data_IF_919513136990
#
_entry.id   IF_919513136990
#
_cell.length_a   1.000
_cell.length_b   1.000
_cell.length_c   1.000
_cell.angle_alpha   90.00
_cell.angle_beta   90.00
_cell.angle_gamma   90.00
#
_symmetry.space_group_name_H-M   'P 1'
#
loop_
_entity.id
_entity.type
_entity.pdbx_description
1 polymer ?
#
# COMPACT_ATOMS: atom_id res chain seq x y z
N UNK A 1 23.00 -7.63 22.73
CA UNK A 1 21.26 -7.65 22.02
C UNK A 1 20.99 -8.25 20.70
N UNK A 2 21.57 -8.23 19.93
CA UNK A 2 21.13 -8.59 18.63
C UNK A 2 21.13 -10.32 18.50
N UNK A 3 21.79 -11.00 19.26
CA UNK A 3 21.37 -12.09 18.24
C UNK A 3 20.16 -12.85 19.61
N UNK A 4 19.70 -12.45 20.63
CA UNK A 4 18.30 -12.86 21.12
C UNK A 4 17.12 -12.49 20.35
N UNK A 5 17.79 -10.94 19.93
CA UNK A 5 16.59 -10.42 19.17
C UNK A 5 16.14 -11.18 17.94
N UNK A 6 17.27 -11.88 17.20
CA UNK A 6 17.57 -12.46 16.05
C UNK A 6 16.14 -13.75 15.77
N UNK A 7 17.27 -14.78 17.26
CA UNK A 7 16.27 -15.88 17.58
C UNK A 7 14.93 -15.52 17.93
N UNK A 8 14.77 -14.62 18.57
CA UNK A 8 13.12 -14.56 19.11
C UNK A 8 12.23 -14.65 17.93
N UNK A 9 12.48 -13.55 16.71
CA UNK A 9 12.15 -13.25 15.56
C UNK A 9 11.76 -14.39 14.58
N UNK A 10 13.05 -15.42 14.21
CA UNK A 10 12.75 -16.84 13.96
C UNK A 10 12.37 -17.37 14.81
N UNK A 11 11.65 -17.92 15.64
CA UNK A 11 10.84 -18.63 16.47
C UNK A 11 9.77 -17.55 16.08
N UNK A 12 9.12 -17.01 16.67
CA UNK A 12 8.16 -15.95 16.25
C UNK A 12 7.69 -16.11 14.62
N UNK A 13 8.71 -16.62 13.65
CA UNK A 13 8.39 -16.98 12.28
C UNK A 13 7.89 -18.49 11.82
N UNK A 14 9.17 -19.40 12.85
CA UNK A 14 8.92 -20.28 12.25
C UNK A 14 7.85 -21.62 13.07
N UNK A 15 7.74 -21.00 13.90
CA UNK A 15 6.89 -22.10 15.74
C UNK A 15 5.70 -21.39 15.62
N UNK A 16 4.70 -21.77 15.08
CA UNK A 16 3.18 -21.52 15.39
C UNK A 16 2.80 -21.52 16.99
N UNK A 17 3.01 -22.52 17.71
CA UNK A 17 2.89 -23.15 18.72
C UNK A 17 3.23 -22.11 19.63
N UNK A 18 4.55 -21.93 19.60
CA UNK A 18 5.52 -20.72 20.06
C UNK A 18 5.14 -19.33 19.96
N UNK A 19 4.50 -18.95 18.97
CA UNK A 19 4.16 -17.97 18.29
C UNK A 19 2.36 -17.49 18.78
N UNK A 20 2.03 -18.22 18.86
CA UNK A 20 0.66 -18.38 19.66
C UNK A 20 1.16 -17.78 21.36
N UNK A 21 1.55 -18.83 22.02
CA UNK A 21 1.57 -19.07 23.28
C UNK A 21 2.08 -17.43 23.70
N UNK A 22 3.13 -16.97 22.82
CA UNK A 22 3.87 -15.59 23.25
C UNK A 22 3.22 -14.46 23.05
N UNK A 23 2.29 -14.46 22.23
CA UNK A 23 1.36 -13.77 21.82
C UNK A 23 0.00 -13.10 22.84
N UNK A 24 -0.54 -14.51 23.15
CA UNK A 24 -1.27 -14.93 24.10
C UNK A 24 -1.24 -13.68 24.96
N UNK A 25 0.47 -14.47 25.96
CA UNK A 25 0.74 -13.75 26.78
C UNK A 25 1.02 -12.41 26.86
N UNK A 26 1.85 -11.91 26.00
CA UNK A 26 1.88 -10.41 25.73
C UNK A 26 0.85 -9.41 25.68
N UNK A 27 0.14 -10.40 24.84
CA UNK A 27 -1.97 -9.78 24.76
C UNK A 27 -2.32 -9.56 26.06
N UNK A 28 -2.35 -10.64 27.27
CA UNK A 28 -2.70 -10.74 28.72
C UNK A 28 -1.88 -9.74 29.55
N UNK A 29 -1.06 -9.86 29.54
CA UNK A 29 0.07 -8.47 29.95
C UNK A 29 -0.05 -7.07 29.19
N UNK A 30 -0.24 -6.87 28.15
CA UNK A 30 -0.63 -5.45 27.58
C UNK A 30 -2.15 -4.87 28.18
N UNK A 31 -3.06 -5.91 28.31
CA UNK A 31 -4.41 -5.78 28.82
C UNK A 31 -4.54 -5.30 30.02
N UNK A 32 -3.84 -6.23 30.84
CA UNK A 32 -3.85 -5.75 32.05
C UNK A 32 -2.92 -4.08 32.43
N UNK A 33 -1.80 -4.22 32.03
CA UNK A 33 -0.86 -2.68 31.92
C UNK A 33 -1.97 -1.66 31.31
N UNK A 34 -2.81 -1.59 30.67
CA UNK A 34 -3.73 -0.88 30.23
C UNK A 34 -4.65 -0.49 30.85
N UNK A 35 -5.32 -1.29 32.07
CA UNK A 35 -5.88 -0.65 32.76
C UNK A 35 -5.37 0.11 33.74
N UNK A 36 -3.83 0.48 33.90
CA UNK A 36 -4.06 1.61 34.59
C UNK A 36 -3.51 3.15 33.39
N UNK A 37 -4.07 2.88 31.99
CA UNK A 37 -4.14 3.86 31.20
C UNK A 37 -5.25 4.26 30.56
N UNK A 38 -5.90 4.97 30.98
CA UNK A 38 -7.66 5.92 30.58
C UNK A 38 -7.86 6.11 29.23
N UNK A 39 -8.74 6.01 28.85
CA UNK A 39 -8.98 6.21 27.27
C UNK A 39 -8.83 7.75 27.34
N UNK A 40 -8.19 8.16 27.02
CA UNK A 40 -8.37 9.94 26.69
C UNK A 40 -8.84 9.92 25.09
N UNK A 41 -10.73 11.30 25.78
CA UNK A 41 -11.11 11.37 24.50
C UNK A 41 -10.69 12.76 23.83
N UNK A 42 -10.57 13.09 22.48
CA UNK A 42 -9.89 13.83 21.24
C UNK A 42 -8.52 13.57 20.90
N UNK A 43 -8.34 12.15 21.08
CA UNK A 43 -6.96 11.72 20.79
C UNK A 43 -6.41 10.83 19.66
N UNK A 44 -5.72 11.12 18.89
CA UNK A 44 -5.82 9.55 17.74
C UNK A 44 -3.84 9.43 17.76
N UNK A 45 -4.22 8.39 17.80
CA UNK A 45 -3.01 7.71 17.14
C UNK A 45 -2.66 6.90 15.82
N UNK A 46 -1.94 7.93 14.79
CA UNK A 46 -1.84 7.31 13.85
C UNK A 46 -0.83 6.64 13.38
N UNK A 47 -0.47 5.88 12.50
CA UNK A 47 0.16 5.21 11.50
C UNK A 47 0.02 4.76 10.47
N UNK A 48 1.43 4.91 9.74
CA UNK A 48 1.10 4.18 8.02
C UNK A 48 1.89 2.85 7.32
N UNK A 49 2.03 2.71 5.97
CA UNK A 49 2.93 2.16 6.18
C UNK A 49 4.70 2.45 6.14
N UNK A 50 5.59 1.18 6.55
CA UNK A 50 6.74 0.98 6.98
C UNK A 50 6.64 2.24 7.90
N UNK A 51 5.75 2.50 9.11
CA UNK A 51 5.40 3.54 9.81
C UNK A 51 6.95 4.49 9.41
N UNK A 52 6.52 5.16 8.32
CA UNK A 52 6.38 6.60 7.71
C UNK A 52 4.97 7.85 7.57
N UNK A 53 5.72 8.80 7.14
CA UNK A 53 4.50 9.64 7.03
C UNK A 53 3.95 9.40 5.74
N UNK A 54 3.05 8.79 5.60
CA UNK A 54 2.78 8.31 4.18
C UNK A 54 1.56 7.83 4.02
N UNK A 55 0.76 7.31 2.35
CA UNK A 55 -0.40 6.34 2.48
C UNK A 55 -1.75 7.21 2.69
N UNK A 56 -3.04 6.29 2.90
CA UNK A 56 -4.01 6.95 3.49
C UNK A 56 -3.56 7.40 4.65
N UNK A 57 -3.32 7.28 5.76
CA UNK A 57 -3.11 7.76 6.96
C UNK A 57 -3.01 8.89 6.89
N UNK A 58 -2.02 9.38 6.24
CA UNK A 58 -1.34 10.96 5.48
C UNK A 58 -2.75 11.83 5.36
N UNK A 59 -3.18 11.28 4.28
CA UNK A 59 -4.60 12.48 3.51
C UNK A 59 -5.57 12.02 5.09
N UNK A 60 -5.71 11.50 4.93
CA UNK A 60 -6.99 11.60 6.52
C UNK A 60 -6.54 12.47 7.54
N UNK A 61 -5.17 12.37 7.89
CA UNK A 61 -4.53 13.89 9.16
C UNK A 61 -4.41 14.75 8.06
N UNK A 62 -3.90 14.96 6.87
CA UNK A 62 -3.99 16.62 6.42
C UNK A 62 -5.35 16.78 6.24
N UNK A 63 -6.55 15.94 6.21
CA UNK A 63 -7.81 16.52 6.33
C UNK A 63 -8.22 16.67 7.31
N UNK A 64 -7.86 16.18 8.41
CA UNK A 64 -8.05 16.46 9.79
C UNK A 64 -7.85 17.52 11.03
N UNK A 65 -6.49 18.29 9.80
CA UNK A 65 -5.65 19.26 9.70
C UNK A 65 -6.62 20.34 9.64
N UNK A 66 -7.23 20.42 8.39
CA UNK A 66 -7.85 21.50 7.95
C UNK A 66 -9.87 21.70 8.23
N UNK A 67 -10.22 20.83 8.97
CA UNK A 67 -11.06 20.72 9.31
C UNK A 67 -11.44 21.18 11.32
N UNK A 68 -12.27 21.91 11.31
CA UNK A 68 -12.32 23.21 12.70
C UNK A 68 -12.77 21.75 13.84
N UNK A 69 -13.98 20.47 12.92
CA UNK A 69 -14.06 19.36 14.44
C UNK A 69 -13.09 19.23 15.33
N UNK A 70 -11.86 18.64 14.37
CA UNK A 70 -10.51 18.72 15.42
C UNK A 70 -9.83 19.64 15.91
N UNK A 71 -10.20 20.74 16.06
CA UNK A 71 -8.90 22.17 16.39
C UNK A 71 -8.83 21.58 17.41
N UNK A 72 -9.05 20.76 18.88
CA UNK A 72 -9.29 20.42 20.03
C UNK A 72 -8.61 18.98 20.06
N UNK A 73 -8.14 18.23 19.20
CA UNK A 73 -7.63 17.11 19.39
C UNK A 73 -5.80 17.17 19.36
N UNK A 74 -5.62 16.42 20.12
CA UNK A 74 -4.25 16.00 20.24
C UNK A 74 -3.96 14.70 18.94
N UNK A 75 -2.68 14.71 18.07
CA UNK A 75 -2.61 14.14 17.32
C UNK A 75 -1.19 13.48 17.83
N UNK A 76 -1.07 11.99 17.27
CA UNK A 76 -0.16 11.21 17.80
C UNK A 76 0.59 10.80 16.64
N UNK A 77 2.14 10.46 16.12
CA UNK A 77 2.42 9.91 15.03
C UNK A 77 3.23 8.73 15.56
N UNK A 78 3.00 7.46 15.29
CA UNK A 78 3.71 6.64 15.39
C UNK A 78 4.60 6.49 14.20
N UNK A 79 6.18 6.53 14.78
CA UNK A 79 7.23 6.75 13.08
C UNK A 79 8.24 5.57 13.38
N UNK A 80 8.45 5.07 12.66
CA UNK A 80 10.15 4.52 12.48
C UNK A 80 11.14 5.53 12.83
N UNK A 81 11.05 7.11 11.80
CA UNK A 81 11.80 7.95 12.11
C UNK A 81 11.06 9.09 12.60
N UNK A 82 11.11 9.57 13.86
CA UNK A 82 10.33 10.74 14.46
C UNK A 82 10.96 11.96 14.11
N UNK A 83 12.02 11.73 13.56
CA UNK A 83 12.82 13.51 13.05
C UNK A 83 12.28 13.96 11.77
N UNK A 84 11.32 13.01 10.88
CA UNK A 84 10.60 13.28 9.75
C UNK A 84 9.98 14.76 9.88
N UNK A 85 9.79 15.80 9.23
CA UNK A 85 8.84 16.81 9.35
C UNK A 85 7.20 16.42 9.11
N UNK A 86 6.09 17.01 9.93
CA UNK A 86 4.94 16.51 9.67
C UNK A 86 4.17 17.93 10.03
N UNK A 87 3.39 18.38 9.06
CA UNK A 87 2.59 19.85 9.38
C UNK A 87 1.39 19.89 10.60
N UNK A 88 1.08 20.94 11.02
CA UNK A 88 0.82 20.62 12.44
C UNK A 88 1.53 20.04 13.47
N UNK A 89 2.29 20.05 13.66
CA UNK A 89 3.34 19.56 14.81
C UNK A 89 2.35 18.67 15.58
N UNK A 90 2.33 17.10 14.84
CA UNK A 90 1.59 16.11 16.24
C UNK A 90 3.36 16.02 17.03
N UNK A 91 2.72 15.20 18.15
CA UNK A 91 3.01 14.49 18.78
C UNK A 91 4.03 13.31 18.20
N UNK A 92 5.21 13.26 17.88
CA UNK A 92 5.92 11.92 17.21
C UNK A 92 6.71 10.95 18.09
N UNK A 93 6.17 9.65 18.16
CA UNK A 93 6.29 8.64 19.08
C UNK A 93 7.15 7.69 18.08
N UNK A 94 8.14 7.29 18.51
CA UNK A 94 8.97 6.27 17.59
C UNK A 94 8.33 4.86 18.10
N UNK A 95 7.99 4.57 16.79
CA UNK A 95 7.42 3.29 16.46
C UNK A 95 7.86 1.53 17.62
N UNK A 96 6.78 0.99 17.75
CA UNK A 96 7.21 -0.34 18.19
C UNK A 96 7.80 -0.54 20.18
N UNK A 97 7.99 1.38 20.62
CA UNK A 97 8.73 1.06 21.82
C UNK A 97 7.69 1.40 22.86
N UNK A 98 8.08 1.22 24.33
CA UNK A 98 7.14 1.38 25.52
C UNK A 98 6.10 2.61 25.36
N UNK A 99 6.70 3.42 25.01
CA UNK A 99 6.25 5.28 25.29
C UNK A 99 5.42 4.96 23.90
N UNK A 100 5.24 4.43 22.74
CA UNK A 100 4.02 4.27 21.66
C UNK A 100 3.04 3.15 22.22
N UNK A 101 3.49 2.18 22.82
CA UNK A 101 2.26 1.55 23.43
C UNK A 101 1.24 2.09 24.35
N UNK A 102 2.01 2.68 25.24
CA UNK A 102 1.38 3.67 26.80
C UNK A 102 0.52 4.98 25.79
N UNK A 103 1.01 5.12 24.33
CA UNK A 103 0.02 6.56 23.50
C UNK A 103 -0.91 5.20 22.90
N UNK A 104 -0.49 4.05 22.52
CA UNK A 104 -1.94 3.07 21.87
C UNK A 104 -2.63 2.91 23.15
N UNK A 105 -2.43 2.77 24.53
CA UNK A 105 -3.31 2.00 25.36
C UNK A 105 -4.39 3.37 25.84
N UNK A 106 -4.17 5.07 25.37
CA UNK A 106 -4.50 6.12 25.89
C UNK A 106 -5.22 6.69 24.77
N UNK A 107 -4.71 6.80 23.80
CA UNK A 107 -5.98 7.23 22.68
C UNK A 107 -7.23 6.26 21.80
N UNK A 108 -7.95 7.79 22.25
CA UNK A 108 -9.44 7.21 21.93
C UNK A 108 -9.68 6.31 20.44
N UNK A 109 -9.06 7.09 19.28
CA UNK A 109 -9.25 6.72 18.18
C UNK A 109 -7.73 6.69 17.78
N UNK A 110 -7.35 5.00 17.04
CA UNK A 110 -6.45 4.71 15.80
C UNK A 110 -6.86 4.47 14.47
N UNK A 111 -5.67 4.98 13.84
CA UNK A 111 -6.07 4.99 12.69
C UNK A 111 -4.89 4.67 11.55
N UNK A 112 -4.79 4.01 10.96
CA UNK A 112 -3.72 3.07 10.25
C UNK A 112 -4.18 2.54 8.66
N UNK A 113 -3.34 2.40 7.94
CA UNK A 113 -3.21 1.72 6.76
C UNK A 113 -2.69 0.34 6.99
N UNK A 114 -2.06 -0.04 8.05
CA UNK A 114 -1.49 -1.56 8.49
C UNK A 114 -1.92 -1.72 9.77
N UNK A 115 -1.29 -1.79 10.70
CA UNK A 115 -1.51 -2.15 12.36
C UNK A 115 -1.08 -1.47 13.10
N UNK A 116 -1.63 -1.31 14.30
CA UNK A 116 -1.22 -0.35 15.42
C UNK A 116 -0.62 -1.64 16.18
N UNK A 117 -1.05 -2.45 16.58
CA UNK A 117 -1.35 -3.34 17.22
C UNK A 117 0.15 -4.76 17.74
N UNK A 118 0.64 -4.79 16.56
CA UNK A 118 1.35 -5.52 16.18
C UNK A 118 1.48 -6.92 16.47
N UNK A 119 -0.47 -7.44 15.67
CA UNK A 119 -1.03 -8.66 16.34
C UNK A 119 -1.09 -9.06 17.45
N UNK A 120 -1.04 -8.36 18.73
CA UNK A 120 -1.41 -8.22 20.13
C UNK A 120 -2.79 -7.80 20.23
N UNK A 121 -3.41 -8.69 21.48
CA UNK A 121 -4.90 -7.98 21.52
C UNK A 121 -5.05 -7.17 22.71
N UNK A 122 -5.10 -6.25 22.65
CA UNK A 122 -4.96 -4.83 23.39
C UNK A 122 -5.96 -4.05 23.86
N UNK A 123 -6.52 -3.76 22.19
CA UNK A 123 -7.15 -2.74 21.77
C UNK A 123 -8.58 -3.05 22.70
N UNK A 124 -8.77 -1.47 23.76
CA UNK A 124 -9.92 -1.47 24.89
C UNK A 124 -11.47 -1.12 23.80
N UNK A 125 -13.03 -1.85 25.05
CA UNK A 125 -13.62 -1.61 23.74
C UNK A 125 -14.70 -0.37 23.88
N UNK A 126 -13.88 1.11 24.17
CA UNK A 126 -13.65 2.53 24.30
C UNK A 126 -12.88 2.68 23.40
N UNK A 127 -12.37 2.32 22.46
CA UNK A 127 -11.13 2.65 21.85
C UNK A 127 -11.93 2.19 20.29
N UNK A 128 -12.05 3.54 19.16
CA UNK A 128 -12.44 3.02 17.82
C UNK A 128 -11.17 3.15 16.91
N UNK A 129 -11.04 1.88 15.82
CA UNK A 129 -10.04 1.44 15.24
C UNK A 129 -10.54 1.87 13.75
N UNK A 130 -10.14 2.54 12.81
CA UNK A 130 -9.99 2.86 11.47
C UNK A 130 -8.67 1.67 10.97
N UNK A 131 -8.69 1.26 10.14
CA UNK A 131 -7.83 0.56 8.98
C UNK A 131 -8.06 0.28 7.57
N UNK A 132 -7.71 0.86 6.91
CA UNK A 132 -7.77 1.69 5.61
C UNK A 132 -7.17 0.79 4.70
N UNK A 133 -6.64 -0.35 5.32
CA UNK A 133 -5.75 -1.26 4.53
C UNK A 133 -4.47 0.05 3.63
N UNK A 134 -3.42 -0.69 2.44
CA UNK A 134 -2.93 -0.31 1.82
C UNK A 134 -2.70 -0.85 0.33
N UNK A 135 -3.69 -1.22 -0.05
CA UNK A 135 -3.78 -1.78 -1.62
C UNK A 135 -4.63 -2.80 -1.38
N UNK A 136 -5.49 -2.72 -2.67
CA UNK A 136 -6.31 -4.10 -3.38
C UNK A 136 -5.30 -5.19 -3.76
N UNK A 137 -5.16 -6.30 -3.24
CA UNK A 137 -4.05 -7.35 -3.50
C UNK A 137 -4.62 -8.51 -4.50
N UNK A 138 -3.63 -8.58 -5.56
CA UNK A 138 -3.09 -9.59 -6.54
C UNK A 138 -2.65 -10.83 -5.88
N UNK A 139 -2.05 -10.94 -4.73
CA UNK A 139 -1.19 -11.59 -3.83
C UNK A 139 -2.24 -12.41 -3.38
N UNK A 140 -1.91 -13.72 -2.83
CA UNK A 140 -2.70 -14.68 -1.66
C UNK A 140 -1.96 -13.55 -0.47
N UNK A 141 -2.71 -13.30 0.85
CA UNK A 141 -2.94 -12.85 1.56
C UNK A 141 -3.46 -13.06 3.24
N UNK A 142 -3.55 -13.01 3.95
CA UNK A 142 -3.80 -12.98 5.40
C UNK A 142 -3.85 -14.79 5.67
N UNK A 143 -5.09 -15.33 5.76
CA UNK A 143 -5.47 -16.65 6.26
C UNK A 143 -5.50 -17.36 4.76
N UNK A 144 -5.41 -17.05 3.52
CA UNK A 144 -4.82 -17.82 2.46
C UNK A 144 -3.56 -18.07 2.29
N UNK A 145 -2.62 -17.20 2.78
CA UNK A 145 -1.40 -17.29 2.70
C UNK A 145 -0.68 -18.49 2.79
N UNK A 146 0.35 -19.05 2.81
CA UNK A 146 1.51 -20.43 3.24
C UNK A 146 1.73 -20.09 4.83
N UNK A 147 1.27 -21.29 5.38
CA UNK A 147 2.21 -20.71 7.00
C UNK A 147 1.42 -19.87 7.62
N UNK A 148 0.77 -18.93 7.42
CA UNK A 148 -0.21 -18.25 8.69
C UNK A 148 -1.76 -18.73 7.95
N UNK A 149 -2.72 -18.78 9.36
CA UNK A 149 -3.79 -19.25 9.88
C UNK A 149 -3.95 -18.29 10.87
N UNK A 150 -3.56 -17.38 11.74
CA UNK A 150 -4.39 -16.60 12.49
C UNK A 150 -4.51 -15.49 12.38
N UNK A 151 -4.92 -14.64 11.43
CA UNK A 151 -5.36 -13.69 10.87
C UNK A 151 -6.91 -13.48 11.42
N UNK A 152 -6.82 -12.30 12.49
CA UNK A 152 -8.55 -12.22 13.10
C UNK A 152 -8.99 -11.02 13.15
N UNK A 153 -9.14 -9.85 12.57
CA UNK A 153 -9.39 -8.26 12.60
C UNK A 153 -10.55 -8.28 13.31
N UNK A 154 -11.70 -9.28 13.60
CA UNK A 154 -12.91 -9.20 14.08
C UNK A 154 -13.50 -7.81 15.10
N UNK A 155 -12.49 -7.46 15.86
CA UNK A 155 -12.13 -6.04 16.81
C UNK A 155 -12.15 -4.84 16.20
N UNK A 156 -11.67 -4.88 14.72
CA UNK A 156 -11.63 -3.87 13.94
C UNK A 156 -13.20 -2.74 13.72
N UNK A 157 -12.92 -1.57 14.27
CA UNK A 157 -14.22 -1.12 13.98
C UNK A 157 -14.92 -0.34 12.38
N UNK A 158 -14.32 -0.03 11.90
CA UNK A 158 -14.24 0.56 10.29
C UNK A 158 -13.09 -0.34 9.80
N UNK A 159 -13.30 -1.02 8.51
CA UNK A 159 -12.09 -1.33 7.64
C UNK A 159 -12.71 -0.90 5.92
N UNK A 160 -12.02 -0.25 5.34
CA UNK A 160 -12.13 0.48 4.39
C UNK A 160 -11.91 -0.89 3.33
N UNK A 161 -13.10 -1.01 2.53
CA UNK A 161 -12.62 -1.66 0.95
C UNK A 161 -12.79 -0.49 -0.21
N UNK A 162 -12.45 -0.95 -1.84
CA UNK A 162 -12.90 -0.14 -2.62
C UNK A 162 -13.35 -1.00 -3.70
N UNK A 163 -14.23 -1.62 -3.52
CA UNK A 163 -15.25 -2.55 -3.69
C UNK A 163 -15.38 -4.20 -3.70
N UNK A 164 -16.35 -5.09 -4.30
CA UNK A 164 -16.85 -6.10 -3.80
C UNK A 164 -16.01 -6.82 -3.87
N UNK A 165 -15.16 -7.15 -5.19
CA UNK A 165 -14.00 -7.94 -4.65
C UNK A 165 -13.00 -7.88 -3.59
N UNK A 166 -12.85 -6.71 -2.94
CA UNK A 166 -11.89 -6.88 -2.20
C UNK A 166 -12.39 -7.06 -0.46
N UNK A 167 -13.59 -6.57 -0.43
CA UNK A 167 -14.27 -6.79 0.39
C UNK A 167 -14.91 -8.56 1.39
N UNK A 168 -15.00 -9.07 -0.03
CA UNK A 168 -15.58 -10.63 0.00
C UNK A 168 -14.08 -11.37 0.44
N UNK A 169 -13.01 -10.92 -0.27
CA UNK A 169 -11.67 -11.43 0.09
C UNK A 169 -11.73 -11.06 1.52
N UNK A 170 -11.78 -9.92 1.85
CA UNK A 170 -11.09 -9.52 3.41
C UNK A 170 -11.84 -10.06 4.52
N UNK A 171 -12.96 -10.19 4.15
CA UNK A 171 -14.09 -11.48 4.84
C UNK A 171 -13.36 -12.18 5.21
N UNK A 172 -13.18 -13.10 4.30
CA UNK A 172 -12.59 -14.51 4.29
C UNK A 172 -10.87 -14.44 4.61
N UNK A 173 -10.31 -13.88 3.79
CA UNK A 173 -8.52 -13.58 4.68
C UNK A 173 -8.23 -12.99 6.44
N UNK A 174 -9.03 -12.28 6.24
CA UNK A 174 -8.62 -11.59 7.39
C UNK A 174 -9.63 -11.83 8.92
N UNK A 175 -10.89 -12.45 8.70
CA UNK A 175 -11.97 -12.76 9.37
C UNK A 175 -12.25 -11.56 10.01
N UNK A 176 -13.03 -10.53 8.96
CA UNK A 176 -13.27 -9.04 9.21
C UNK A 176 -14.58 -9.41 9.92
N UNK A 177 -15.22 -8.74 10.89
CA UNK A 177 -16.96 -8.39 11.04
C UNK A 177 -17.52 -7.94 10.04
N UNK A 178 -18.43 -8.45 9.40
CA UNK A 178 -19.18 -7.61 8.11
C UNK A 178 -19.40 -6.26 8.23
N UNK A 179 -20.28 -5.88 9.64
CA UNK A 179 -20.45 -4.49 10.06
C UNK A 179 -19.64 -3.51 10.37
N UNK A 180 -18.10 -3.72 10.42
CA UNK A 180 -17.15 -2.99 10.13
C UNK A 180 -16.49 -2.59 8.69
N UNK A 181 -17.05 -2.98 7.90
CA UNK A 181 -16.61 -2.89 6.44
C UNK A 181 -16.96 -1.59 5.79
N UNK A 182 -16.49 -0.50 5.52
CA UNK A 182 -17.24 1.04 5.23
C UNK A 182 -16.34 0.89 3.57
N UNK A 183 -17.48 0.99 2.46
CA UNK A 183 -17.53 1.31 1.21
C UNK A 183 -16.96 2.72 0.57
N UNK A 184 -15.62 2.93 1.10
CA UNK A 184 -14.97 4.52 0.75
C UNK A 184 -13.70 4.54 -0.28
N UNK A 185 -13.59 3.11 -0.63
CA UNK A 185 -12.12 3.19 -1.48
C UNK A 185 -10.50 3.53 -0.25
N UNK A 186 -9.77 4.16 -0.75
CA UNK A 186 -8.59 4.64 -0.16
C UNK A 186 -8.45 6.45 -0.19
N UNK A 187 -8.09 6.61 0.71
CA UNK A 187 -8.17 8.12 1.05
C UNK A 187 -7.09 8.36 -0.04
N UNK A 188 -6.02 7.47 0.58
CA UNK A 188 -4.87 8.03 -0.81
C UNK A 188 -5.01 8.45 -2.36
N UNK A 189 -6.26 7.59 -2.61
CA UNK A 189 -6.23 8.09 -3.89
C UNK A 189 -7.27 8.60 -4.35
N UNK A 190 -7.72 9.39 -3.19
CA UNK A 190 -9.06 10.49 -3.93
C UNK A 190 -8.45 11.73 -4.71
N UNK A 191 -7.08 12.19 -4.69
CA UNK A 191 -6.59 13.05 -5.75
C UNK A 191 -6.22 12.31 -7.58
N UNK A 192 -6.68 11.20 -7.23
CA UNK A 192 -6.13 10.53 -8.75
C UNK A 192 -7.42 10.46 -9.60
N UNK A 193 -8.70 10.72 -8.89
CA UNK A 193 -9.89 11.39 -9.76
C UNK A 193 -10.06 12.32 -10.32
N UNK A 194 -9.01 13.04 -9.47
CA UNK A 194 -9.22 14.75 -9.59
C UNK A 194 -8.40 15.46 -10.69
N UNK A 195 -7.62 14.74 -10.98
CA UNK A 195 -6.26 15.27 -11.77
C UNK A 195 -6.23 16.43 -12.98
N UNK A 196 -5.90 17.26 -12.74
CA UNK A 196 -5.68 18.49 -13.64
C UNK A 196 -4.56 18.32 -14.64
N UNK A 197 -4.95 18.81 -15.89
CA UNK A 197 -3.77 19.15 -17.03
C UNK A 197 -2.37 20.38 -15.83
N UNK A 198 -2.91 21.14 -15.58
CA UNK A 198 -2.07 22.19 -15.10
C UNK A 198 -1.24 21.12 -13.71
N UNK A 199 -2.03 20.56 -12.46
CA UNK A 199 -0.80 19.29 -12.12
C UNK A 199 -0.58 18.58 -12.48
N UNK A 200 -0.29 17.86 -13.90
CA UNK A 200 0.26 17.15 -14.22
C UNK A 200 1.37 18.08 -14.82
N UNK A 201 0.98 18.89 -15.55
CA UNK A 201 2.52 19.81 -15.94
C UNK A 201 3.33 20.38 -14.92
N UNK A 202 2.93 20.95 -14.17
CA UNK A 202 3.51 21.47 -12.87
C UNK A 202 4.75 20.29 -12.05
N UNK A 203 3.94 18.76 -11.92
CA UNK A 203 4.56 17.86 -11.91
C UNK A 203 6.26 17.40 -12.43
N UNK A 204 5.63 17.46 -13.66
CA UNK A 204 6.53 17.23 -15.16
C UNK A 204 7.78 17.95 -15.49
N UNK A 205 7.28 19.50 -15.16
CA UNK A 205 8.23 20.74 -14.91
C UNK A 205 9.05 20.68 -13.65
N UNK A 206 8.73 20.49 -12.96
CA UNK A 206 9.67 20.25 -11.50
C UNK A 206 10.46 18.61 -11.58
N UNK A 207 9.57 17.69 -12.01
CA UNK A 207 10.53 16.50 -12.30
C UNK A 207 11.42 16.35 -13.72
N UNK A 208 11.67 17.81 -14.35
CA UNK A 208 12.24 17.63 -15.50
C UNK A 208 12.02 16.33 -16.70
N UNK A 209 10.58 16.72 -16.50
CA UNK A 209 10.01 15.59 -17.67
C UNK A 209 9.37 16.14 -18.86
N UNK A 210 9.77 17.08 -19.41
CA UNK A 210 9.27 17.67 -20.55
C UNK A 210 9.43 17.15 -21.78
N UNK A 211 7.98 17.32 -22.47
CA UNK A 211 8.17 16.40 -23.92
C UNK A 211 8.30 15.02 -24.11
N UNK A 212 8.35 14.76 -23.57
CA UNK A 212 7.91 12.69 -24.13
C UNK A 212 6.79 12.11 -22.90
N UNK A 213 6.75 11.26 -23.61
CA UNK A 213 5.49 10.18 -22.80
C UNK A 213 6.20 9.30 -21.73
N UNK A 214 5.65 8.79 -20.79
CA UNK A 214 6.17 8.58 -19.72
C UNK A 214 5.49 7.23 -19.22
N UNK A 215 6.68 6.23 -19.06
CA UNK A 215 6.43 4.80 -19.04
C UNK A 215 6.81 4.97 -17.45
N UNK A 216 5.88 4.62 -16.36
CA UNK A 216 6.36 3.71 -14.99
C UNK A 216 6.56 2.34 -14.86
N UNK A 217 7.71 2.28 -14.50
CA UNK A 217 7.82 0.92 -14.67
C UNK A 217 8.25 0.36 -12.84
N UNK A 218 7.59 -0.08 -12.62
CA UNK A 218 7.32 -0.51 -10.86
C UNK A 218 6.99 -2.42 -10.71
N UNK A 219 8.15 -2.58 -10.79
CA UNK A 219 8.38 -3.97 -10.86
C UNK A 219 8.20 -4.49 -9.07
N UNK A 220 7.54 -6.03 -8.65
CA UNK A 220 7.12 -6.26 -7.54
C UNK A 220 8.58 -6.70 -7.27
N UNK A 221 9.13 -6.95 -5.89
CA UNK A 221 10.21 -7.06 -5.20
C UNK A 221 10.22 -8.92 -5.34
N UNK A 222 11.13 -9.43 -5.45
CA UNK A 222 11.43 -11.08 -5.46
C UNK A 222 11.86 -11.19 -3.97
N UNK A 223 11.35 -11.79 -3.38
CA UNK A 223 11.93 -11.81 -2.02
C UNK A 223 11.85 -13.41 -1.53
N UNK A 224 12.46 -14.36 -1.47
CA UNK A 224 12.38 -15.78 -1.58
C UNK A 224 12.53 -16.09 0.33
N UNK A 225 13.33 -15.37 0.86
CA UNK A 225 14.01 -15.92 1.86
C UNK A 225 12.44 -16.24 3.10
N UNK A 226 11.18 -16.00 2.44
CA UNK A 226 9.83 -16.34 3.58
C UNK A 226 9.67 -18.07 2.85
N UNK A 227 10.42 -18.77 2.03
CA UNK A 227 10.22 -20.28 1.90
C UNK A 227 11.36 -20.89 2.19
N UNK A 228 12.26 -20.22 2.53
CA UNK A 228 13.74 -21.28 2.60
C UNK A 228 14.58 -21.55 1.41
N UNK A 229 14.16 -21.22 0.43
CA UNK A 229 14.94 -21.16 -1.20
C UNK A 229 15.52 -19.65 -1.20
N UNK A 230 16.55 -19.21 -1.79
CA UNK A 230 17.29 -17.97 -2.45
C UNK A 230 16.81 -18.21 -3.73
N UNK A 231 15.30 -17.01 -4.05
CA UNK A 231 14.73 -16.87 -5.25
C UNK A 231 14.87 -15.29 -5.73
N UNK A 232 16.05 -15.45 -6.05
CA UNK A 232 16.61 -13.56 -6.48
C UNK A 232 16.91 -14.08 -7.89
N UNK A 233 15.32 -13.50 -9.01
CA UNK A 233 15.30 -13.27 -10.02
C UNK A 233 15.18 -11.84 -10.54
N UNK A 234 16.71 -11.86 -11.43
CA UNK A 234 16.85 -10.20 -12.17
C UNK A 234 15.92 -10.72 -13.57
N UNK A 235 14.70 -9.16 -13.45
CA UNK A 235 14.08 -8.76 -14.54
C UNK A 235 14.78 -9.55 -15.39
N UNK A 236 13.48 -10.39 -16.33
CA UNK A 236 14.95 -10.26 -17.99
C UNK A 236 14.51 -8.61 -19.08
N UNK A 237 15.35 -8.04 -18.34
CA UNK A 237 14.82 -6.88 -18.87
C UNK A 237 16.58 -6.08 -19.75
N UNK A 238 16.95 -4.98 -20.96
CA UNK A 238 17.35 -4.90 -21.22
C UNK A 238 17.14 -3.25 -21.76
N UNK A 239 17.78 -2.46 -20.80
CA UNK A 239 17.19 -1.41 -21.03
C UNK A 239 17.77 -0.12 -22.00
N UNK A 240 19.17 -1.02 -22.25
CA UNK A 240 19.50 -0.32 -23.88
C UNK A 240 18.93 -0.89 -25.17
N UNK A 241 18.19 -2.08 -24.79
CA UNK A 241 17.14 -2.66 -26.01
C UNK A 241 15.72 -1.66 -25.95
N UNK A 242 15.12 -1.02 -24.65
CA UNK A 242 13.90 -0.78 -24.88
C UNK A 242 14.87 1.09 -25.28
N UNK A 243 15.52 1.27 -24.84
CA UNK A 243 15.87 3.00 -25.54
C UNK A 243 16.13 3.02 -27.20
N UNK A 244 16.13 1.77 -27.75
CA UNK A 244 16.42 1.59 -29.10
C UNK A 244 14.80 1.72 -29.90
N UNK A 245 13.91 0.70 -29.05
CA UNK A 245 12.65 0.57 -29.43
C UNK A 245 11.84 2.05 -29.25
N UNK A 246 11.64 2.12 -28.34
CA UNK A 246 11.05 3.21 -27.47
C UNK A 246 11.36 4.66 -27.47
N UNK A 247 12.75 5.00 -27.06
CA UNK A 247 13.51 5.88 -26.68
C UNK A 247 13.08 7.20 -27.96
N UNK A 248 12.75 6.97 -28.79
CA UNK A 248 12.21 8.48 -29.58
C UNK A 248 10.89 9.42 -28.63
N UNK A 249 10.20 8.05 -28.54
CA UNK A 249 8.65 8.82 -27.73
C UNK A 249 8.68 8.90 -26.08
N UNK A 250 9.27 7.79 -25.65
CA UNK A 250 9.19 7.60 -24.03
C UNK A 250 10.43 7.82 -23.27
N UNK A 251 10.08 8.09 -21.64
CA UNK A 251 11.11 8.09 -20.86
C UNK A 251 10.89 6.91 -20.07
N UNK A 252 11.62 6.49 -18.82
CA UNK A 252 10.99 5.35 -17.91
C UNK A 252 11.54 5.83 -16.98
N UNK A 253 10.50 5.85 -16.12
CA UNK A 253 11.05 5.82 -14.68
C UNK A 253 11.29 4.44 -14.23
N UNK A 254 11.71 4.10 -13.69
CA UNK A 254 11.87 2.74 -12.89
C UNK A 254 11.84 3.29 -10.97
N UNK A 255 10.55 2.54 -10.50
CA UNK A 255 10.90 2.50 -9.29
C UNK A 255 10.39 1.22 -8.99
N UNK A 256 11.63 0.76 -7.98
CA UNK A 256 11.85 -0.36 -7.73
C UNK A 256 11.96 -0.66 -6.39
N UNK A 257 12.18 -1.51 -5.60
CA UNK A 257 12.84 -1.91 -4.58
C UNK A 257 14.72 -1.72 -4.66
N UNK A 258 15.05 -0.92 -3.33
CA UNK A 258 16.91 -0.68 -4.12
C UNK A 258 17.41 -1.70 -4.25
N UNK A 259 17.05 -2.92 -3.60
CA UNK A 259 18.03 -4.33 -4.46
C UNK A 259 17.39 -5.00 -5.46
N UNK A 260 16.59 -4.72 -5.82
CA UNK A 260 15.94 -4.57 -7.37
C UNK A 260 16.75 -3.98 -8.22
N UNK A 261 17.08 -2.62 -8.03
CA UNK A 261 17.66 -1.94 -8.31
C UNK A 261 18.98 -2.26 -9.36
N UNK A 262 19.86 -2.67 -7.80
CA UNK A 262 20.91 -3.18 -7.62
C UNK A 262 21.28 -4.62 -8.33
N UNK A 263 20.27 -5.31 -8.56
CA UNK A 263 20.32 -6.50 -9.07
C UNK A 263 20.27 -6.06 -10.74
N UNK A 264 19.40 -4.99 -11.20
CA UNK A 264 19.37 -4.61 -13.04
C UNK A 264 20.29 -4.12 -13.21
N UNK A 265 21.27 -3.81 -12.36
CA UNK A 265 22.60 -3.27 -13.26
C UNK A 265 22.60 -2.10 -13.66
N UNK A 266 21.63 -1.02 -13.97
CA UNK A 266 21.01 0.10 -14.61
C UNK A 266 22.17 0.85 -14.49
N UNK A 267 22.11 1.25 -15.75
CA UNK A 267 22.94 2.51 -15.80
C UNK A 267 21.85 3.49 -16.30
N UNK A 268 21.61 4.34 -15.46
CA UNK A 268 20.45 5.93 -15.39
C UNK A 268 21.10 6.69 -16.04
N UNK A 269 19.82 7.56 -17.03
CA UNK A 269 20.58 8.14 -17.85
C UNK A 269 19.28 9.15 -17.88
N UNK A 270 19.06 9.83 -19.68
CA UNK A 270 17.99 10.54 -19.87
C UNK A 270 16.89 9.97 -20.69
N UNK A 271 16.90 8.69 -20.40
CA UNK A 271 15.85 7.41 -20.73
C UNK A 271 15.01 6.94 -19.71
N UNK A 272 16.24 6.35 -18.67
CA UNK A 272 15.91 5.19 -17.66
C UNK A 272 16.40 6.31 -16.44
N UNK A 273 15.39 6.87 -15.57
CA UNK A 273 15.52 7.51 -14.65
C UNK A 273 14.99 6.37 -13.07
N UNK A 274 15.70 6.84 -12.22
CA UNK A 274 15.46 6.05 -10.87
C UNK A 274 14.32 7.11 -9.76
N UNK A 275 13.45 6.93 -9.58
CA UNK A 275 12.66 7.03 -8.91
C UNK A 275 12.15 5.91 -7.86
N UNK A 276 13.14 5.40 -7.34
CA UNK A 276 12.87 4.10 -5.87
C UNK A 276 12.56 5.15 -5.08
N UNK A 277 13.25 6.10 -4.67
CA UNK A 277 13.08 6.61 -3.32
C UNK A 277 12.49 7.86 -3.18
N UNK A 278 11.56 8.28 -4.74
CA UNK A 278 10.83 9.13 -4.53
C UNK A 278 9.55 8.79 -3.94
N UNK A 279 9.37 10.02 -2.65
CA UNK A 279 8.38 9.70 -1.39
C UNK A 279 7.00 10.03 -1.87
N UNK A 280 6.59 10.18 -3.10
CA UNK A 280 5.34 11.00 -3.31
C UNK A 280 4.48 9.58 -4.48
N UNK A 281 4.45 8.60 -4.76
CA UNK A 281 3.96 7.85 -5.82
C UNK A 281 2.66 8.04 -6.81
N UNK A 282 1.96 9.29 -6.13
CA UNK A 282 0.40 9.29 -6.80
C UNK A 282 1.47 10.50 -7.60
N UNK A 283 2.33 11.28 -7.58
CA UNK A 283 2.93 12.22 -8.87
C UNK A 283 3.92 11.32 -9.80
N UNK A 284 4.11 9.83 -9.89
CA UNK A 284 4.77 9.48 -10.65
C UNK A 284 3.56 8.95 -11.33
N UNK A 285 2.55 8.75 -11.00
CA UNK A 285 0.78 7.38 -11.45
C UNK A 285 0.27 8.51 -12.00
N UNK A 286 0.23 10.42 -12.03
CA UNK A 286 -0.74 11.26 -12.39
C UNK A 286 0.49 11.96 -13.73
N UNK A 287 1.59 11.47 -13.92
CA UNK A 287 2.39 12.38 -15.52
C UNK A 287 2.64 10.92 -16.34
N UNK A 288 2.29 9.33 -15.54
CA UNK A 288 3.05 8.46 -16.54
C UNK A 288 1.63 8.32 -17.40
N UNK A 289 2.15 8.02 -19.02
CA UNK A 289 1.07 7.29 -19.77
C UNK A 289 0.75 6.04 -19.79
N UNK A 290 1.77 4.98 -19.30
CA UNK A 290 1.33 4.06 -19.41
C UNK A 290 2.61 3.28 -17.72
N UNK A 291 1.39 2.09 -17.37
CA UNK A 291 2.53 1.45 -16.28
C UNK A 291 2.93 0.02 -16.99
N UNK A 292 3.84 -0.09 -16.83
CA UNK A 292 4.31 -1.82 -16.28
C UNK A 292 4.51 -2.21 -15.11
N UNK A 293 3.75 -2.80 -14.68
CA UNK A 293 3.87 -3.95 -13.24
C UNK A 293 3.84 -5.12 -13.50
N UNK A 294 3.61 -6.17 -12.36
CA UNK A 294 3.33 -6.81 -12.34
C UNK A 294 2.11 -7.30 -11.00
N UNK A 295 2.78 -7.93 -10.16
CA UNK A 295 1.94 -8.20 -8.93
C UNK A 295 1.89 -7.57 -8.27
N UNK A 296 1.67 -6.30 -8.25
CA UNK A 296 1.88 -4.73 -6.97
C UNK A 296 0.57 -4.28 -7.13
N UNK A 297 0.01 -3.83 -6.06
CA UNK A 297 -0.98 -2.95 -5.77
C UNK A 297 -1.41 -1.63 -6.35
N UNK A 298 -0.12 -1.57 -7.08
CA UNK A 298 -0.39 -0.26 -8.00
C UNK A 298 -0.62 -0.32 -8.77
N UNK A 299 -1.25 -1.29 -9.81
CA UNK A 299 -2.30 -1.81 -10.96
C UNK A 299 -3.34 -1.08 -10.71
N UNK A 300 -4.14 -1.27 -9.10
CA UNK A 300 -5.39 -0.77 -9.07
C UNK A 300 -4.98 0.82 -8.99
N UNK A 301 -4.04 1.44 -8.34
CA UNK A 301 -3.62 2.77 -7.95
C UNK A 301 -4.31 3.47 -9.57
N UNK A 302 -2.83 2.79 -10.38
CA UNK A 302 -3.29 3.75 -11.77
C UNK A 302 -3.80 3.28 -12.74
N UNK A 303 -5.23 2.24 -12.00
CA UNK A 303 -6.27 1.93 -13.03
C UNK A 303 -7.24 3.22 -12.67
N UNK A 304 -7.02 4.08 -11.75
CA UNK A 304 -8.18 4.90 -12.12
C UNK A 304 -7.64 6.16 -12.82
N UNK A 305 -6.91 5.65 -13.42
CA UNK A 305 -6.21 7.22 -14.32
C UNK A 305 -6.69 6.41 -15.70
N UNK A 306 -7.34 5.65 -15.94
CA UNK A 306 -8.03 4.70 -16.61
C UNK A 306 -6.74 4.60 -18.07
N UNK A 307 -5.86 4.80 -17.68
CA UNK A 307 -4.50 5.03 -18.62
C UNK A 307 -3.36 3.61 -18.91
N UNK A 308 -3.48 3.19 -20.27
CA UNK A 308 -2.47 2.22 -20.37
C UNK A 308 -2.01 1.41 -18.92
N UNK A 309 -2.02 -0.16 -19.01
CA UNK A 309 -1.28 -0.76 -17.94
C UNK A 309 -0.83 -2.29 -19.08
N UNK A 310 0.06 -2.65 -18.40
CA UNK A 310 0.92 -3.97 -18.92
C UNK A 310 1.44 -4.72 -17.87
N UNK A 311 0.63 -6.00 -17.96
CA UNK A 311 1.28 -6.93 -16.65
C UNK A 311 2.35 -7.75 -17.41
N UNK A 312 3.93 -7.44 -16.52
CA UNK A 312 4.91 -7.91 -17.38
C UNK A 312 4.96 -9.06 -16.23
N UNK A 313 4.59 -10.31 -16.44
CA UNK A 313 4.74 -11.34 -15.59
C UNK A 313 5.52 -12.35 -15.84
N UNK A 314 6.65 -11.94 -16.32
CA UNK A 314 7.94 -13.33 -17.15
C UNK A 314 8.13 -14.47 -16.15
N UNK A 315 7.59 -14.04 -14.50
CA UNK A 315 7.37 -15.18 -13.84
C UNK A 315 6.54 -16.16 -13.34
N UNK A 316 5.37 -16.28 -13.90
CA UNK A 316 4.28 -16.21 -13.45
C UNK A 316 3.73 -17.41 -12.90
N UNK A 317 3.88 -18.37 -13.46
CA UNK A 317 3.54 -19.91 -13.19
C UNK A 317 4.57 -20.09 -11.84
N UNK A 318 6.05 -19.58 -11.58
CA UNK A 318 6.91 -19.84 -10.41
C UNK A 318 6.17 -18.88 -9.29
N UNK A 319 5.88 -18.04 -9.67
CA UNK A 319 5.09 -16.66 -8.48
C UNK A 319 4.08 -17.55 -8.41
N UNK A 320 2.87 -17.83 -8.92
CA UNK A 320 1.93 -18.23 -8.27
C UNK A 320 1.94 -19.40 -7.49
N UNK A 321 3.08 -20.10 -8.18
CA UNK A 321 3.67 -21.72 -6.99
C UNK A 321 3.85 -21.50 -5.77
N UNK A 322 4.98 -20.25 -5.61
CA UNK A 322 5.47 -20.09 -4.42
C UNK A 322 5.34 -18.70 -3.34
N UNK A 323 4.48 -18.02 -4.12
CA UNK A 323 3.93 -17.22 -3.13
C UNK A 323 2.44 -17.19 -3.18
N UNK A 324 1.28 -17.59 -4.08
CA UNK A 324 0.00 -17.78 -4.56
C UNK A 324 -0.41 -16.44 -5.19
N UNK A 325 -1.62 -16.57 -6.00
CA UNK A 325 -2.11 -15.34 -6.44
C UNK A 325 -3.60 -15.41 -6.39
N UNK A 326 -3.96 -14.52 -5.97
CA UNK A 326 -5.89 -14.41 -5.59
C UNK A 326 -6.31 -14.06 -6.89
N UNK A 327 -5.73 -13.25 -7.78
CA UNK A 327 -6.32 -12.45 -8.80
C UNK A 327 -6.13 -13.30 -10.38
N UNK A 328 -6.97 -13.98 -10.90
CA UNK A 328 -6.36 -14.58 -12.33
C UNK A 328 -6.07 -13.76 -13.31
N UNK A 329 -4.89 -13.37 -13.53
CA UNK A 329 -3.87 -11.96 -13.78
C UNK A 329 -4.11 -12.77 -15.70
N UNK A 330 -4.22 -13.97 -15.88
CA UNK A 330 -4.48 -13.90 -17.27
C UNK A 330 -5.24 -14.08 -18.37
N UNK A 331 -6.64 -14.08 -17.17
CA UNK A 331 -8.14 -14.25 -17.59
C UNK A 331 -8.44 -12.81 -17.34
N UNK A 332 -8.55 -12.05 -15.99
CA UNK A 332 -9.11 -10.96 -15.57
C UNK A 332 -8.31 -9.70 -15.98
N UNK A 333 -7.06 -9.91 -16.00
CA UNK A 333 -6.47 -8.44 -16.80
C UNK A 333 -6.79 -7.92 -18.18
N UNK A 334 -6.94 -6.64 -18.30
CA UNK A 334 -7.06 -6.25 -19.96
C UNK A 334 -6.10 -6.79 -20.66
N UNK A 335 -5.73 -7.29 -21.71
CA UNK A 335 -4.74 -7.62 -22.30
C UNK A 335 -3.80 -9.07 -21.73
N UNK A 336 -4.23 -9.56 -20.45
CA UNK A 336 -3.85 -10.18 -20.21
C UNK A 336 -2.09 -10.49 -19.43
N UNK A 337 -1.42 -11.44 -19.19
CA UNK A 337 -0.22 -11.03 -18.98
C UNK A 337 0.91 -10.69 -20.14
N UNK A 338 2.15 -10.61 -20.00
CA UNK A 338 2.97 -10.54 -20.97
C UNK A 338 4.10 -11.39 -20.18
N UNK A 339 4.76 -12.33 -20.80
CA UNK A 339 5.94 -13.21 -20.39
C UNK A 339 7.26 -13.01 -20.70
N UNK A 340 7.61 -11.92 -21.75
CA UNK A 340 9.06 -12.02 -22.61
C UNK A 340 8.61 -10.31 -23.05
N UNK A 341 10.23 -10.42 -22.84
CA UNK A 341 10.28 -8.56 -22.92
C UNK A 341 10.20 -8.21 -25.01
N UNK A 342 10.57 -9.08 -25.48
CA UNK A 342 9.95 -8.90 -26.90
C UNK A 342 8.44 -8.62 -27.27
N UNK A 343 7.77 -9.44 -26.67
CA UNK A 343 6.19 -9.40 -26.57
C UNK A 343 5.77 -7.83 -25.97
N UNK A 344 6.28 -7.72 -24.90
CA UNK A 344 5.70 -6.46 -24.08
C UNK A 344 6.63 -4.90 -24.99
N UNK A 345 7.90 -4.60 -25.70
CA UNK A 345 8.52 -4.05 -26.56
C UNK A 345 7.07 -3.71 -27.57
N UNK A 346 7.04 -4.64 -28.20
CA UNK A 346 5.93 -4.73 -29.64
C UNK A 346 4.63 -4.06 -28.92
N UNK A 347 4.33 -5.08 -27.93
CA UNK A 347 2.90 -4.21 -28.05
C UNK A 347 2.75 -2.58 -27.37
N UNK A 348 3.45 -2.28 -26.79
CA UNK A 348 4.04 -1.06 -26.21
C UNK A 348 4.22 -0.02 -27.54
N UNK A 349 4.87 -0.64 -29.21
CA UNK A 349 4.98 -0.02 -29.63
C UNK A 349 3.82 -0.07 -30.63
N UNK A 350 3.30 -0.48 -30.61
CA UNK A 350 2.05 -0.96 -31.76
C UNK A 350 0.27 -0.40 -30.87
N UNK A 351 0.84 0.02 -29.91
CA UNK A 351 -0.48 -0.25 -28.79
C UNK A 351 -1.27 0.92 -29.68
N UNK A 352 -2.97 -0.02 -29.48
CA UNK A 352 -3.97 1.28 -29.71
C UNK A 352 -4.63 2.13 -28.54
N UNK A 353 -3.69 3.28 -27.84
CA UNK A 353 -4.05 3.49 -26.93
C UNK A 353 -5.09 3.97 -26.49
N UNK A 354 -6.19 4.19 -27.25
CA UNK A 354 -7.22 4.44 -27.16
C UNK A 354 -8.17 2.67 -26.68
N UNK A 355 -8.12 1.87 -27.17
CA UNK A 355 -8.48 0.41 -26.97
C UNK A 355 -8.23 -0.13 -25.64
N UNK A 356 -6.72 0.21 -25.36
CA UNK A 356 -6.22 -0.10 -23.80
C UNK A 356 -6.57 0.47 -23.16
N UNK A 357 -7.27 1.80 -23.17
CA UNK A 357 -7.82 2.92 -22.51
C UNK A 357 -9.21 2.56 -21.84
N UNK A 358 -10.10 1.79 -22.69
CA UNK A 358 -11.63 1.11 -22.76
C UNK A 358 -10.99 -0.02 -21.73
N UNK A 359 -10.07 -0.81 -21.68
CA UNK A 359 -9.66 -1.47 -21.38
C UNK A 359 -9.85 -1.60 -19.50
N UNK A 360 -8.54 -0.98 -19.59
CA UNK A 360 -8.17 -0.53 -17.93
C UNK A 360 -9.87 0.16 -17.16
N UNK A 361 -10.58 0.81 -18.32
CA UNK A 361 -11.84 1.36 -17.57
C UNK A 361 -12.66 0.63 -17.50
N UNK A 362 -13.12 -0.60 -17.67
CA UNK A 362 -13.54 -1.59 -17.54
C UNK A 362 -12.88 -2.89 -16.55
N UNK A 363 -11.44 -3.06 -16.38
CA UNK A 363 -11.17 -3.32 -15.35
C UNK A 363 -11.42 -2.78 -14.07
N UNK A 364 -10.93 -1.58 -13.88
CA UNK A 364 -11.33 -0.08 -13.09
C UNK A 364 -12.95 -0.40 -12.68
N UNK A 365 -13.40 -0.32 -13.22
CA UNK A 365 -15.10 -0.24 -12.84
C UNK A 365 -15.71 -1.87 -12.19
N UNK A 366 -14.42 -2.69 -12.60
CA UNK A 366 -14.96 -4.37 -11.98
C UNK A 366 -14.55 -4.34 -10.23
N UNK A 367 -13.36 -3.66 -10.13
CA UNK A 367 -12.54 -4.04 -8.73
C UNK A 367 -12.46 -2.75 -8.47
N UNK A 368 -12.72 -1.34 -8.63
CA UNK A 368 -12.61 -0.50 -7.86
C UNK A 368 -14.42 0.36 -8.49
N UNK A 369 -14.75 -0.15 -7.37
CA UNK A 369 -16.58 0.52 -7.04
C UNK A 369 -16.92 1.92 -6.75
N UNK A 370 -15.57 2.20 -5.30
CA UNK A 370 -15.85 3.54 -4.43
C UNK A 370 -14.40 3.98 -4.23
N UNK A 371 -14.93 5.37 -4.23
CA UNK A 371 -12.85 6.36 -3.70
C UNK A 371 -13.71 7.52 -4.58
N UNK A 372 -12.73 8.94 -4.23
CA UNK A 372 -12.94 9.96 -4.86
C UNK A 372 -12.92 10.95 -3.79
N UNK A 373 -13.93 10.65 -2.58
CA UNK A 373 -14.26 10.95 -1.74
C UNK A 373 -13.71 10.44 -0.13
N UNK A 374 -12.72 9.29 -0.33
CA UNK A 374 -12.75 8.30 0.61
C UNK A 374 -12.00 8.83 1.83
N UNK A 375 -11.20 9.91 2.11
CA UNK A 375 -11.15 10.75 2.94
C UNK A 375 -11.98 11.35 3.92
N UNK A 376 -12.94 12.31 3.27
CA UNK A 376 -14.23 12.65 3.92
C UNK A 376 -14.69 12.06 4.53
N UNK A 377 -15.22 10.81 3.47
CA UNK A 377 -15.88 9.82 4.30
C UNK A 377 -15.40 8.85 5.17
N UNK A 378 -14.09 8.30 5.36
CA UNK A 378 -13.47 7.84 6.48
C UNK A 378 -13.47 8.41 7.69
N UNK A 379 -13.63 10.19 7.47
CA UNK A 379 -13.66 10.61 8.86
C UNK A 379 -15.41 10.73 9.66
N UNK A 380 -15.89 10.89 8.42
CA UNK A 380 -17.41 10.73 8.61
C UNK A 380 -18.08 9.59 9.53
N UNK A 381 -17.46 8.07 8.97
CA UNK A 381 -17.66 7.22 9.24
C UNK A 381 -17.66 6.91 10.94
N UNK A 382 -15.79 7.44 11.42
CA UNK A 382 -14.92 7.33 12.04
C UNK A 382 -15.78 8.76 13.57
N UNK A 383 -15.77 9.61 13.24
CA UNK A 383 -16.42 11.21 13.81
C UNK A 383 -18.07 11.60 13.56
N UNK A 384 -18.73 10.84 12.61
CA UNK A 384 -19.83 11.42 12.72
C UNK A 384 -19.42 12.75 11.24
N UNK A 385 -20.91 12.69 10.69
CA UNK A 385 -20.89 14.33 9.93
C UNK A 385 -20.74 15.38 10.81
N UNK A 386 -19.69 16.27 9.91
CA UNK A 386 -19.67 17.39 10.91
C UNK A 386 -20.89 18.19 10.63
N UNK A 387 -21.31 19.31 11.07
CA UNK A 387 -22.84 20.17 10.93
C UNK A 387 -22.26 20.97 9.60
N UNK A 388 -23.36 21.23 8.64
CA UNK A 388 -22.99 22.06 7.27
C UNK A 388 -22.76 23.57 7.76
#
# INVERSE_FOLDING_TARGET
MGSFKKRLDYLLKHNVFFSKVFRGTVSLLFRFLGLFHPVKDKTVLITAHNRGYNDSSRAIYEQMLKDPRFKDFTFYWGLDNPDVDIPGNPIKVKADTWKYFKTAFKCKYWITCVNIERSLKFKKKKQIYLNTDHGITIKTCGNDAAGRKDYNFYYINYYCVSGEYERNMYLRVFNLNPKSIIPTGLPRNDELYRITKEEVQEIKERLGLAGKKIILYAPTWRDSKDVGRTYSLRPPVSFDKWKKVLGDDYVVLLRAHPYTTELLGVAFDDFVMDYSSYPVVNDLIKVADILISDYSAIVFDFAITEKPIFCFAYDYDDYAKNRGIALDLKNEFPGGIVETEDELLKRISTIDYKKACEGIARFKNKYIEYGGNATKECIDYVFGKGEK
#
